data_IF_415183182987
#
_entry.id   IF_415183182987
#
_cell.length_a   1.000
_cell.length_b   1.000
_cell.length_c   1.000
_cell.angle_alpha   90.00
_cell.angle_beta   90.00
_cell.angle_gamma   90.00
#
_symmetry.space_group_name_H-M   'P 1'
#
loop_
_entity.id
_entity.type
_entity.pdbx_description
1 polymer ?
#
# COMPACT_ATOMS: atom_id res chain seq x y z
N UNK A 1 24.41 -30.29 4.07
CA UNK A 1 23.12 -29.48 4.41
C UNK A 1 23.29 -28.16 4.79
N UNK A 2 23.22 -27.27 3.50
CA UNK A 2 23.16 -25.53 4.10
C UNK A 2 21.75 -25.21 4.21
N UNK A 3 21.88 -24.44 5.84
CA UNK A 3 20.62 -24.36 5.97
C UNK A 3 20.53 -22.40 5.30
N UNK A 4 19.59 -22.47 4.78
CA UNK A 4 19.06 -21.23 3.85
C UNK A 4 18.43 -20.43 4.71
N UNK A 5 19.05 -19.40 5.40
CA UNK A 5 18.67 -18.21 6.03
C UNK A 5 17.63 -17.40 5.14
N UNK A 6 16.66 -18.02 5.66
CA UNK A 6 15.11 -17.65 4.75
C UNK A 6 15.02 -16.14 5.06
N UNK A 7 14.98 -14.93 5.09
CA UNK A 7 14.48 -13.50 5.53
C UNK A 7 14.10 -13.26 5.00
N UNK A 8 12.09 -13.53 5.29
CA UNK A 8 10.66 -13.17 5.23
C UNK A 8 10.60 -12.20 5.08
N UNK A 9 11.11 -11.15 5.52
CA UNK A 9 9.97 -9.46 5.39
C UNK A 9 10.98 -8.20 5.09
N UNK A 10 10.46 -8.21 3.71
CA UNK A 10 10.35 -7.11 2.71
C UNK A 10 11.84 -7.66 1.43
N UNK A 11 10.74 -8.37 0.65
CA UNK A 11 11.44 -8.47 -0.66
C UNK A 11 11.38 -7.80 -1.48
N UNK A 12 12.69 -6.96 -2.80
CA UNK A 12 12.41 -6.10 -3.37
C UNK A 12 11.96 -6.97 -4.65
N UNK A 13 10.94 -6.16 -5.07
CA UNK A 13 10.26 -6.10 -6.35
C UNK A 13 11.31 -7.65 -7.21
N UNK A 14 12.48 -7.41 -7.80
CA UNK A 14 13.71 -7.67 -8.08
C UNK A 14 13.68 -9.18 -7.91
N UNK A 15 13.65 -9.61 -6.24
CA UNK A 15 13.91 -10.91 -5.97
C UNK A 15 12.97 -11.69 -6.24
N UNK A 16 11.78 -11.04 -6.50
CA UNK A 16 10.82 -11.89 -7.05
C UNK A 16 10.79 -12.40 -8.49
N UNK A 17 11.20 -12.41 -9.35
CA UNK A 17 11.63 -12.58 -10.70
C UNK A 17 11.71 -13.96 -11.17
N UNK A 18 12.49 -14.63 -9.92
CA UNK A 18 11.71 -16.53 -9.99
C UNK A 18 11.00 -16.73 -9.29
N UNK A 19 9.70 -16.46 -8.77
CA UNK A 19 8.44 -16.72 -7.98
C UNK A 19 7.35 -16.74 -9.38
N UNK A 20 6.59 -18.10 -9.20
CA UNK A 20 5.78 -18.15 -9.64
C UNK A 20 4.44 -17.30 -9.10
N UNK A 21 4.22 -16.21 -9.83
CA UNK A 21 2.37 -14.82 -9.70
C UNK A 21 1.83 -15.48 -8.80
N UNK A 22 1.41 -17.08 -9.34
CA UNK A 22 0.41 -17.75 -8.36
C UNK A 22 0.77 -17.71 -7.45
N UNK A 23 1.79 -17.99 -6.42
CA UNK A 23 2.33 -18.13 -4.90
C UNK A 23 2.47 -17.03 -4.67
N UNK A 24 2.99 -15.53 -5.31
CA UNK A 24 3.13 -14.22 -4.35
C UNK A 24 2.01 -13.44 -4.51
N UNK A 25 0.71 -13.49 -5.57
CA UNK A 25 -0.34 -12.49 -5.61
C UNK A 25 -1.33 -13.03 -4.98
N UNK A 26 -1.75 -12.20 -3.51
CA UNK A 26 -2.43 -11.97 -2.44
C UNK A 26 -4.02 -11.94 -3.24
N UNK A 27 -4.69 -12.80 -3.37
CA UNK A 27 -5.88 -12.03 -4.10
C UNK A 27 -6.96 -11.76 -2.32
N UNK A 28 -7.37 -10.70 -2.72
CA UNK A 28 -8.56 -10.76 -1.88
C UNK A 28 -9.86 -10.84 -2.06
N UNK A 29 -10.17 -12.02 -1.28
CA UNK A 29 -11.54 -12.94 -1.35
C UNK A 29 -12.85 -12.15 -0.98
N UNK A 30 -13.08 -11.24 -2.59
CA UNK A 30 -14.16 -10.48 -1.83
C UNK A 30 -15.70 -10.74 -2.87
N UNK A 31 -16.70 -11.15 -2.07
CA UNK A 31 -18.06 -11.36 -2.56
C UNK A 31 -18.14 -10.76 -3.76
N UNK A 32 -18.69 -11.07 -5.31
CA UNK A 32 -18.67 -10.60 -6.18
C UNK A 32 -19.83 -9.81 -6.31
N UNK A 33 -21.03 -9.80 -5.35
CA UNK A 33 -22.02 -8.77 -5.45
C UNK A 33 -22.50 -8.00 -4.66
N UNK A 34 -21.45 -7.70 -4.12
CA UNK A 34 -20.51 -6.09 -2.90
C UNK A 34 -20.59 -5.24 -4.21
N UNK A 35 -21.30 -3.93 -3.42
CA UNK A 35 -20.83 -3.10 -4.28
C UNK A 35 -19.85 -1.82 -3.97
N UNK A 36 -19.29 -1.33 -4.93
CA UNK A 36 -17.65 -0.66 -4.65
C UNK A 36 -17.99 0.06 -3.53
N UNK A 37 -17.30 0.48 -2.48
CA UNK A 37 -17.92 1.83 -1.66
C UNK A 37 -16.60 2.99 -1.91
N UNK A 38 -16.97 4.08 -2.34
CA UNK A 38 -16.45 5.12 -2.61
C UNK A 38 -16.72 6.35 -0.76
N UNK A 39 -15.41 6.25 -0.29
CA UNK A 39 -15.57 7.04 0.82
C UNK A 39 -15.42 8.75 0.23
N UNK A 40 -15.75 9.24 1.36
CA UNK A 40 -15.97 10.62 0.97
C UNK A 40 -14.27 11.22 1.42
N UNK A 41 -13.91 11.94 0.49
CA UNK A 41 -12.68 12.37 0.53
C UNK A 41 -12.56 13.00 1.90
N UNK A 42 -11.23 13.45 3.19
CA UNK A 42 -11.13 13.82 4.23
C UNK A 42 -10.14 14.74 3.02
N UNK A 43 -10.27 15.85 4.14
CA UNK A 43 -9.05 17.37 4.53
C UNK A 43 -8.60 17.47 5.17
N UNK A 44 -6.95 17.66 4.98
CA UNK A 44 -6.46 17.12 6.70
C UNK A 44 -5.72 18.85 6.78
N UNK A 45 -5.99 19.46 6.09
CA UNK A 45 -5.32 20.80 5.89
C UNK A 45 -3.78 20.94 5.34
N UNK A 46 -3.15 22.01 4.68
CA UNK A 46 -2.37 21.67 3.46
C UNK A 46 -1.01 21.16 4.33
N UNK A 47 -0.64 21.44 5.34
CA UNK A 47 0.63 20.72 5.67
C UNK A 47 0.35 18.88 5.40
N UNK A 48 -0.62 18.68 6.08
CA UNK A 48 -0.55 17.13 5.64
C UNK A 48 -1.12 16.82 5.02
N UNK A 49 -1.56 17.43 3.92
CA UNK A 49 -1.99 17.14 2.68
C UNK A 49 -0.61 16.75 1.52
N UNK A 50 0.22 17.82 1.91
CA UNK A 50 1.61 17.79 1.59
C UNK A 50 2.11 16.53 2.00
N UNK A 51 2.57 16.27 3.09
CA UNK A 51 2.72 14.85 3.41
C UNK A 51 2.23 14.00 2.86
N UNK A 52 0.87 13.44 2.50
CA UNK A 52 0.03 12.37 1.77
C UNK A 52 0.76 12.65 0.80
N UNK A 53 0.57 13.53 -0.16
CA UNK A 53 1.28 13.66 -1.59
C UNK A 53 2.16 13.08 -1.59
N UNK A 54 3.31 13.47 -1.08
CA UNK A 54 5.04 12.89 -0.85
C UNK A 54 4.72 11.46 -0.75
N UNK A 55 4.16 10.73 0.13
CA UNK A 55 4.16 9.02 0.23
C UNK A 55 3.33 8.58 -0.70
N UNK A 56 2.16 8.99 -0.94
CA UNK A 56 1.34 8.57 -2.46
C UNK A 56 1.83 8.34 -3.53
N UNK A 57 3.11 9.51 -4.08
CA UNK A 57 3.97 9.86 -5.12
C UNK A 57 4.66 8.45 -4.90
N UNK A 58 5.77 8.45 -3.74
CA UNK A 58 6.67 7.05 -3.70
C UNK A 58 6.25 5.82 -3.97
N UNK A 59 4.59 5.76 -3.10
CA UNK A 59 4.17 4.52 -3.25
C UNK A 59 3.89 4.21 -4.91
N UNK A 60 3.68 5.42 -5.64
CA UNK A 60 2.99 5.22 -7.21
C UNK A 60 4.20 4.79 -8.10
N UNK A 61 5.27 5.72 -7.48
CA UNK A 61 6.29 5.13 -8.20
C UNK A 61 7.41 4.19 -8.55
N UNK A 62 7.60 3.81 -7.18
CA UNK A 62 7.31 1.77 -6.86
C UNK A 62 6.88 0.86 -7.30
N UNK A 63 5.04 1.75 -8.23
CA UNK A 63 4.57 0.16 -8.69
C UNK A 63 3.52 -0.42 -7.34
N UNK A 64 4.18 -0.06 -6.26
CA UNK A 64 2.82 -0.89 -4.92
C UNK A 64 1.66 -0.50 -5.05
N UNK A 65 0.96 0.36 -5.22
CA UNK A 65 -0.36 0.76 -5.68
C UNK A 65 -0.34 1.46 -6.94
N UNK A 66 -2.01 1.02 -7.12
CA UNK A 66 -2.41 1.94 -8.59
C UNK A 66 -3.73 2.22 -8.72
N UNK A 67 -4.17 3.52 -9.43
CA UNK A 67 -4.92 4.08 -9.30
C UNK A 67 -6.40 3.39 -9.57
N UNK A 68 -7.34 3.69 -8.73
CA UNK A 68 -8.93 3.12 -9.50
C UNK A 68 -10.05 4.27 -9.24
N UNK A 69 -11.00 3.76 -9.81
CA UNK A 69 -11.74 4.64 -9.84
C UNK A 69 -13.13 4.05 -9.13
N UNK A 70 -12.94 2.56 -8.65
CA UNK A 70 -14.43 1.90 -8.37
C UNK A 70 -14.60 2.09 -6.46
N UNK A 71 -13.40 1.69 -6.10
CA UNK A 71 -12.67 1.33 -4.61
C UNK A 71 -12.09 2.74 -4.38
N UNK A 72 -12.58 3.46 -2.97
CA UNK A 72 -12.13 4.59 -2.78
C UNK A 72 -12.35 4.97 -1.10
N UNK A 73 -11.04 4.53 -0.70
CA UNK A 73 -10.35 4.88 0.71
C UNK A 73 -10.10 6.27 1.18
N UNK A 74 -10.58 6.47 2.65
CA UNK A 74 -9.52 8.19 2.73
C UNK A 74 -7.87 7.54 3.26
N UNK A 75 -7.55 8.19 2.93
CA UNK A 75 -5.80 8.37 3.86
C UNK A 75 -6.19 8.72 5.05
N UNK A 76 -5.27 7.65 6.17
CA UNK A 76 -5.26 8.16 7.57
C UNK A 76 -3.96 8.60 8.17
N UNK A 77 -3.66 9.06 8.49
CA UNK A 77 -2.53 9.86 9.11
C UNK A 77 -2.15 9.57 10.36
N UNK A 78 -1.28 8.44 10.51
CA UNK A 78 -0.83 8.27 12.19
C UNK A 78 0.37 8.82 12.69
N UNK A 79 0.33 8.83 13.70
CA UNK A 79 1.48 10.11 14.75
C UNK A 79 3.07 8.33 14.99
N UNK A 80 3.94 9.05 14.17
CA UNK A 80 5.31 7.27 14.92
C UNK A 80 5.74 8.57 15.36
N UNK A 81 6.59 7.50 16.27
CA UNK A 81 7.52 7.66 17.11
C UNK A 81 8.60 8.96 16.58
N UNK A 82 8.78 9.86 17.73
CA UNK A 82 9.54 11.30 17.33
C UNK A 82 9.02 12.04 16.44
N UNK A 83 7.61 12.19 16.25
CA UNK A 83 6.76 13.27 15.69
C UNK A 83 6.91 13.07 14.35
N UNK A 84 7.14 12.27 13.71
CA UNK A 84 7.02 12.30 12.41
C UNK A 84 5.49 11.67 12.06
N UNK A 85 5.00 11.62 10.94
CA UNK A 85 3.70 11.16 10.03
C UNK A 85 3.55 10.12 9.13
N UNK A 86 3.56 8.91 9.47
CA UNK A 86 3.08 7.47 8.79
C UNK A 86 1.45 8.05 7.82
N UNK A 87 1.53 7.95 6.44
CA UNK A 87 0.31 7.59 6.08
C UNK A 87 0.09 6.22 5.34
N UNK A 88 -1.26 5.75 5.55
CA UNK A 88 -1.82 4.77 5.79
C UNK A 88 -3.06 4.37 4.93
N UNK A 89 -3.46 3.42 3.12
CA UNK A 89 -4.15 3.84 2.41
C UNK A 89 -5.31 2.45 2.92
#
# INVERSE_FOLDING_TARGET
MPVTKYRYFCMDPLDLEGIDPGVINHHLNIDPSVKPVKQKKRHFGPEKDKIIQVEVNKLLRTEHIRETLEWLSNVVLDRAIGGFFGVSL
#
